data_IF_440222382036
#
_entry.id   IF_440222382036
#
_cell.length_a   1.000
_cell.length_b   1.000
_cell.length_c   1.000
_cell.angle_alpha   90.00
_cell.angle_beta   90.00
_cell.angle_gamma   90.00
#
_symmetry.space_group_name_H-M   'P 1'
#
loop_
_entity.id
_entity.type
_entity.pdbx_description
1 polymer ?
#
# COMPACT_ATOMS: atom_id res chain seq x y z
N UNK A 1 -9.93 -10.68 23.71
CA UNK A 1 -10.60 -11.25 22.21
C UNK A 1 -11.81 -11.11 22.92
N UNK A 2 -12.32 -12.29 24.16
CA UNK A 2 -12.88 -13.45 24.85
C UNK A 2 -14.09 -12.00 26.01
N UNK A 3 -13.35 -10.99 26.10
CA UNK A 3 -13.90 -10.02 26.50
C UNK A 3 -14.37 -9.06 25.69
N UNK A 4 -14.48 -8.89 24.38
CA UNK A 4 -14.87 -7.99 23.24
C UNK A 4 -13.88 -6.59 23.20
N UNK A 5 -12.60 -7.37 23.25
CA UNK A 5 -11.61 -6.22 23.18
C UNK A 5 -11.06 -6.27 21.63
N UNK A 6 -10.48 -5.43 21.03
CA UNK A 6 -9.80 -5.01 20.05
C UNK A 6 -8.17 -4.88 20.20
N UNK A 7 -7.46 -6.34 19.86
CA UNK A 7 -5.92 -6.02 20.08
C UNK A 7 -5.38 -6.14 18.97
N UNK A 8 -4.00 -5.45 18.74
CA UNK A 8 -3.47 -5.18 17.48
C UNK A 8 -2.01 -6.08 18.02
N UNK A 9 -1.69 -6.77 17.01
CA UNK A 9 -0.65 -7.59 17.58
C UNK A 9 0.81 -6.94 16.08
N UNK A 10 2.07 -6.49 16.35
CA UNK A 10 2.94 -6.04 15.81
C UNK A 10 4.26 -7.05 15.67
N UNK A 11 4.11 -8.35 14.66
CA UNK A 11 5.06 -8.85 14.26
C UNK A 11 6.43 -8.69 13.75
N UNK A 12 7.00 -7.87 14.69
CA UNK A 12 8.77 -7.80 13.72
C UNK A 12 10.02 -8.53 14.80
N UNK A 13 10.80 -9.52 13.50
CA UNK A 13 10.43 -9.38 12.54
C UNK A 13 10.14 -10.93 11.82
N UNK A 14 9.33 -10.95 11.02
CA UNK A 14 8.84 -12.21 10.27
C UNK A 14 9.93 -12.82 9.09
N UNK A 15 10.81 -12.28 8.98
CA UNK A 15 12.03 -12.95 7.98
C UNK A 15 13.00 -13.03 9.36
N UNK A 16 13.53 -12.74 10.04
CA UNK A 16 14.34 -13.50 11.53
C UNK A 16 13.78 -14.58 11.78
N UNK A 17 12.53 -14.60 11.87
CA UNK A 17 11.62 -16.01 12.18
C UNK A 17 11.67 -17.12 11.87
N UNK A 18 11.45 -16.77 10.17
CA UNK A 18 11.70 -17.68 9.15
C UNK A 18 13.34 -18.44 9.29
N UNK A 19 14.07 -17.27 9.40
CA UNK A 19 15.88 -17.76 9.19
C UNK A 19 16.16 -18.51 10.41
N UNK A 20 15.54 -18.52 11.66
CA UNK A 20 15.40 -19.37 12.89
C UNK A 20 14.87 -20.26 12.75
N UNK A 21 13.43 -20.89 12.02
CA UNK A 21 12.84 -22.00 11.01
C UNK A 21 14.08 -22.72 10.68
N UNK A 22 14.90 -22.01 9.62
CA UNK A 22 15.42 -22.67 8.73
C UNK A 22 16.94 -23.28 9.26
N UNK A 23 17.13 -22.47 10.57
CA UNK A 23 18.20 -23.35 11.10
C UNK A 23 18.08 -24.51 11.99
N UNK A 24 17.09 -24.53 12.21
CA UNK A 24 16.29 -25.63 13.09
C UNK A 24 16.04 -26.98 12.26
N UNK A 25 15.69 -26.07 10.96
CA UNK A 25 15.16 -27.68 9.93
C UNK A 25 16.18 -28.13 9.51
N UNK A 26 17.11 -27.29 9.26
CA UNK A 26 18.48 -27.93 9.02
C UNK A 26 19.29 -28.84 9.96
N UNK A 27 19.04 -28.74 11.26
CA UNK A 27 19.90 -29.49 12.18
C UNK A 27 18.96 -30.81 12.28
N UNK A 28 17.45 -30.94 11.80
CA UNK A 28 16.86 -31.52 11.95
C UNK A 28 17.12 -32.78 10.54
N UNK A 29 18.04 -32.45 9.59
CA UNK A 29 18.12 -32.93 8.15
C UNK A 29 17.13 -32.57 7.56
N UNK A 30 16.09 -31.97 7.60
CA UNK A 30 14.97 -31.45 6.53
C UNK A 30 15.64 -30.95 5.42
N UNK A 31 14.86 -31.79 4.12
CA UNK A 31 15.53 -30.95 2.71
C UNK A 31 14.97 -29.43 2.48
N UNK A 32 16.00 -28.51 2.36
CA UNK A 32 15.67 -27.12 2.17
C UNK A 32 14.48 -26.82 0.45
N UNK A 33 13.34 -26.18 1.00
CA UNK A 33 12.86 -25.32 -0.33
C UNK A 33 13.63 -24.17 -0.99
N UNK A 34 12.53 -23.06 -1.87
CA UNK A 34 13.09 -22.05 -2.61
C UNK A 34 13.84 -21.12 -0.63
N UNK A 35 14.45 -20.51 -1.53
CA UNK A 35 15.75 -19.51 -0.50
C UNK A 35 16.57 -20.20 0.03
N UNK A 36 16.75 -21.55 0.37
CA UNK A 36 17.11 -22.58 1.47
C UNK A 36 16.42 -22.39 2.66
N UNK A 37 15.21 -21.83 2.56
CA UNK A 37 13.98 -22.21 3.54
C UNK A 37 13.25 -23.24 3.84
N UNK A 38 12.53 -23.97 5.27
CA UNK A 38 12.25 -24.80 5.14
C UNK A 38 11.16 -25.21 4.00
N UNK A 39 10.40 -26.52 3.76
CA UNK A 39 9.39 -27.07 3.00
C UNK A 39 8.05 -26.70 3.58
N UNK A 40 8.09 -26.43 5.59
CA UNK A 40 6.49 -25.85 5.91
C UNK A 40 7.01 -24.51 6.10
N UNK A 41 7.36 -23.55 5.71
CA UNK A 41 7.41 -22.33 6.01
C UNK A 41 6.48 -21.79 5.37
N UNK A 42 5.45 -22.18 4.91
CA UNK A 42 4.17 -21.78 4.29
C UNK A 42 2.49 -21.91 5.24
N UNK A 43 3.08 -23.54 6.19
CA UNK A 43 1.96 -23.60 6.81
C UNK A 43 2.20 -23.36 8.76
N UNK A 44 3.98 -22.96 8.57
CA UNK A 44 4.41 -22.11 10.03
C UNK A 44 3.89 -21.01 9.73
N UNK A 45 4.04 -19.92 8.82
CA UNK A 45 3.47 -18.78 8.77
C UNK A 45 2.07 -18.75 9.11
N UNK A 46 1.05 -19.54 8.23
CA UNK A 46 -0.18 -19.62 7.89
C UNK A 46 -1.21 -19.55 9.52
N UNK A 47 0.02 -20.65 10.24
CA UNK A 47 -0.24 -21.02 11.64
C UNK A 47 -0.53 -20.00 12.46
N UNK A 48 0.36 -18.84 12.24
CA UNK A 48 0.51 -17.55 13.26
C UNK A 48 -0.33 -16.96 12.78
N UNK A 49 -0.38 -16.29 11.27
CA UNK A 49 -1.38 -15.30 11.01
C UNK A 49 -2.72 -15.88 11.06
N UNK A 50 -3.52 -17.11 10.30
CA UNK A 50 -4.68 -17.48 11.15
C UNK A 50 -5.45 -16.92 12.31
N UNK A 51 -4.30 -16.71 13.42
CA UNK A 51 -5.18 -16.11 14.76
C UNK A 51 -5.87 -14.65 14.09
N UNK A 52 -5.28 -14.03 13.15
CA UNK A 52 -5.98 -12.55 13.12
C UNK A 52 -7.37 -13.01 12.63
N UNK A 53 -8.31 -12.54 14.13
CA UNK A 53 -9.95 -13.16 14.35
C UNK A 53 -10.91 -11.60 14.08
N UNK A 54 -11.99 -11.97 13.73
CA UNK A 54 -12.94 -11.02 14.11
C UNK A 54 -14.21 -11.98 14.98
N UNK A 55 -14.49 -11.82 15.97
CA UNK A 55 -15.33 -13.12 16.89
C UNK A 55 -16.95 -11.92 16.56
N UNK A 56 -17.40 -12.82 17.02
CA UNK A 56 -19.48 -12.44 17.08
C UNK A 56 -19.54 -11.46 18.03
N UNK A 57 -18.79 -11.43 19.26
CA UNK A 57 -18.94 -10.55 20.49
C UNK A 57 -18.17 -9.46 20.53
N UNK A 58 -17.78 -9.20 18.57
CA UNK A 58 -16.68 -7.53 18.84
C UNK A 58 -15.64 -7.82 19.08
N UNK A 59 -14.76 -8.33 19.73
CA UNK A 59 -13.73 -9.06 19.83
C UNK A 59 -12.97 -9.41 18.59
N UNK A 60 -11.74 -8.64 18.34
CA UNK A 60 -10.80 -8.73 17.14
C UNK A 60 -9.42 -8.73 17.40
N UNK A 61 -8.58 -9.40 16.48
CA UNK A 61 -7.33 -9.39 16.32
C UNK A 61 -6.77 -9.09 15.37
N UNK A 62 -6.25 -7.92 15.15
CA UNK A 62 -5.87 -7.22 14.00
C UNK A 62 -3.81 -7.69 13.80
N UNK A 63 -3.84 -8.43 13.23
CA UNK A 63 -2.12 -8.77 12.98
C UNK A 63 -1.33 -7.87 11.59
N UNK A 64 -0.47 -7.05 11.80
CA UNK A 64 0.63 -6.52 11.02
C UNK A 64 2.12 -7.58 10.98
N UNK A 65 2.08 -8.10 10.10
CA UNK A 65 3.52 -8.97 9.96
C UNK A 65 4.34 -8.47 9.09
N UNK A 66 5.87 -7.55 9.98
CA UNK A 66 6.93 -7.16 9.12
C UNK A 66 8.02 -8.22 8.62
N UNK A 67 8.08 -7.87 7.86
CA UNK A 67 8.82 -8.62 6.17
C UNK A 67 10.28 -7.80 5.96
N UNK A 68 11.52 -8.45 5.96
CA UNK A 68 12.88 -7.24 5.37
C UNK A 68 12.71 -7.76 3.88
N UNK A 69 12.90 -7.02 3.24
CA UNK A 69 13.13 -7.11 1.37
C UNK A 69 14.62 -6.93 1.29
N UNK A 70 14.93 -8.41 1.21
CA UNK A 70 16.37 -8.30 0.82
C UNK A 70 16.98 -7.75 -0.65
N UNK A 71 17.02 -6.64 -0.95
CA UNK A 71 17.91 -5.83 -1.97
C UNK A 71 16.00 -5.65 -2.91
N UNK A 72 15.48 -5.03 -2.04
CA UNK A 72 13.89 -4.93 -2.51
C UNK A 72 13.21 -5.82 -2.99
N UNK A 73 13.40 -7.15 -2.96
CA UNK A 73 12.95 -8.29 -3.64
C UNK A 73 11.80 -8.74 -3.36
N UNK A 74 10.56 -8.54 -3.08
CA UNK A 74 9.76 -9.11 -3.06
C UNK A 74 9.36 -10.76 -3.18
N UNK A 75 9.84 -11.06 -3.70
CA UNK A 75 9.42 -12.56 -4.90
C UNK A 75 10.54 -13.24 -3.81
N UNK A 76 11.06 -12.84 -2.14
CA UNK A 76 11.49 -13.96 -1.40
C UNK A 76 10.97 -14.62 -0.57
N UNK A 77 10.67 -15.61 -0.80
CA UNK A 77 10.08 -16.72 0.32
C UNK A 77 8.98 -16.37 1.00
N UNK A 78 10.05 -15.24 2.22
CA UNK A 78 9.10 -14.97 3.17
C UNK A 78 7.79 -14.38 2.88
N UNK A 79 8.38 -12.74 2.18
CA UNK A 79 6.98 -11.62 2.01
C UNK A 79 6.41 -12.31 0.85
N UNK A 80 6.89 -13.23 0.04
CA UNK A 80 5.98 -14.04 -1.01
C UNK A 80 4.67 -14.90 -0.30
N UNK A 81 5.27 -15.46 1.06
CA UNK A 81 4.38 -16.74 1.05
C UNK A 81 3.33 -15.33 2.36
N UNK A 82 3.88 -14.59 2.76
CA UNK A 82 3.14 -13.39 3.59
C UNK A 82 2.31 -12.60 3.13
N UNK A 83 2.30 -12.49 1.77
CA UNK A 83 1.40 -11.76 0.65
C UNK A 83 0.26 -13.03 0.54
N UNK A 84 0.60 -14.09 0.24
CA UNK A 84 -0.57 -14.83 -0.01
C UNK A 84 -1.33 -15.15 1.21
N UNK A 85 -0.66 -15.36 2.40
CA UNK A 85 -1.84 -16.07 3.37
C UNK A 85 -2.40 -14.64 3.92
N UNK A 86 -1.94 -13.01 4.21
CA UNK A 86 -2.44 -11.94 4.35
C UNK A 86 -3.04 -11.56 3.87
N UNK A 87 -4.35 -10.44 4.16
CA UNK A 87 -5.46 -10.15 3.17
C UNK A 87 -5.14 -8.14 2.48
N UNK A 88 -3.98 -8.00 2.89
CA UNK A 88 -3.02 -6.64 2.34
C UNK A 88 -1.64 -6.92 2.59
N UNK A 89 -1.14 -6.50 1.81
CA UNK A 89 0.53 -5.70 1.67
C UNK A 89 0.51 -4.54 1.04
N UNK A 90 1.56 -3.45 2.51
CA UNK A 90 1.83 -2.44 2.44
C UNK A 90 3.52 -2.31 2.31
N UNK A 91 3.56 -2.01 0.70
CA UNK A 91 5.03 -2.23 0.52
C UNK A 91 5.69 -0.37 0.91
N UNK A 92 6.71 -0.75 1.41
CA UNK A 92 7.72 0.68 2.09
C UNK A 92 8.32 0.78 1.04
N UNK A 93 9.16 2.37 0.74
CA UNK A 93 10.26 2.47 -0.10
C UNK A 93 10.15 3.88 0.53
N UNK A 94 11.82 3.93 -0.14
CA UNK A 94 12.02 5.64 0.26
C UNK A 94 11.80 6.31 -1.44
N UNK A 95 11.51 7.35 -1.12
CA UNK A 95 11.03 8.11 -2.42
C UNK A 95 12.07 9.27 -2.55
N UNK A 96 12.82 9.06 -3.64
CA UNK A 96 13.63 9.65 -4.47
C UNK A 96 13.66 11.20 -4.77
N UNK A 97 12.29 11.58 -4.69
CA UNK A 97 12.53 13.34 -5.20
C UNK A 97 11.62 13.90 -3.64
N UNK A 98 11.60 12.76 -2.55
CA UNK A 98 10.88 14.24 -1.21
C UNK A 98 12.46 13.20 -0.14
N UNK A 99 12.91 12.58 -0.56
CA UNK A 99 13.73 11.79 0.88
C UNK A 99 12.95 10.90 1.80
N UNK A 100 11.69 10.72 1.64
CA UNK A 100 11.23 10.34 2.94
C UNK A 100 10.56 8.94 2.84
N UNK A 101 10.00 7.77 3.46
CA UNK A 101 9.77 6.43 3.40
C UNK A 101 8.03 7.54 2.93
N UNK A 102 8.12 6.41 1.96
CA UNK A 102 6.39 6.19 1.53
C UNK A 102 5.51 4.96 1.16
N UNK A 103 4.46 4.89 1.20
CA UNK A 103 4.10 3.62 1.06
C UNK A 103 3.92 3.65 -0.91
N UNK A 104 4.56 2.72 -1.29
CA UNK A 104 4.50 2.20 -3.08
C UNK A 104 2.84 1.90 -3.13
N UNK A 105 1.87 3.25 -4.15
CA UNK A 105 0.67 2.34 -4.43
C UNK A 105 0.74 1.58 -5.48
N UNK A 106 1.71 1.48 -6.17
CA UNK A 106 1.76 0.19 -7.65
C UNK A 106 2.27 -1.37 -6.63
N UNK A 107 2.59 -1.39 -5.43
CA UNK A 107 3.39 -2.59 -5.14
C UNK A 107 2.56 -3.25 -3.88
N UNK A 108 1.54 -2.12 -3.13
CA UNK A 108 0.56 -2.30 -1.81
C UNK A 108 -0.94 -2.71 -2.81
N UNK A 109 -1.36 -3.86 -1.91
CA UNK A 109 -2.39 -4.59 -1.90
C UNK A 109 -3.33 -4.78 -1.02
N UNK A 110 -4.76 -4.45 -1.37
CA UNK A 110 -6.23 -5.12 0.20
C UNK A 110 -6.90 -5.58 -0.79
N UNK A 111 -6.89 -6.96 -0.92
CA UNK A 111 -8.19 -7.76 -0.99
C UNK A 111 -9.38 -7.85 -0.63
N UNK A 112 -9.13 -6.61 0.77
CA UNK A 112 -10.67 -6.03 1.29
C UNK A 112 -11.30 -4.75 0.88
N UNK A 113 -10.34 -4.62 0.10
CA UNK A 113 -10.67 -3.11 -0.76
C UNK A 113 -12.15 -2.65 -0.84
N UNK A 114 -12.59 -3.51 -1.99
CA UNK A 114 -14.00 -3.91 -2.73
C UNK A 114 -15.21 -3.93 -1.25
N UNK A 115 -14.87 -4.72 -0.47
CA UNK A 115 -16.04 -4.22 0.83
C UNK A 115 -15.85 -3.06 1.44
N UNK A 116 -15.20 -2.31 1.54
CA UNK A 116 -15.31 -1.08 2.12
C UNK A 116 -15.26 0.61 1.32
N UNK A 117 -14.43 0.21 0.05
CA UNK A 117 -14.52 1.61 -1.03
C UNK A 117 -15.63 2.07 -1.32
N UNK A 118 -16.22 3.11 -0.74
CA UNK A 118 -17.35 3.46 -1.35
C UNK A 118 -18.61 3.01 -0.60
N UNK A 119 -19.07 2.00 -0.09
CA UNK A 119 -19.69 1.45 0.71
C UNK A 119 -19.62 2.04 2.09
N UNK A 120 -18.69 1.76 3.09
CA UNK A 120 -17.92 2.27 4.70
C UNK A 120 -17.49 3.44 4.35
N UNK A 121 -16.71 4.26 3.17
CA UNK A 121 -16.19 5.68 2.85
C UNK A 121 -17.30 6.16 2.03
N UNK A 122 -16.72 7.25 1.45
CA UNK A 122 -17.64 8.21 0.91
C UNK A 122 -17.66 7.75 -0.57
N UNK A 123 -18.94 8.45 -1.22
CA UNK A 123 -19.41 7.53 -2.50
C UNK A 123 -17.80 7.76 -3.56
N UNK A 124 -17.59 8.86 -3.92
CA UNK A 124 -16.26 9.06 -4.37
C UNK A 124 -14.82 8.44 -4.38
N UNK A 125 -14.40 8.23 -2.90
CA UNK A 125 -13.37 7.58 -2.68
C UNK A 125 -12.98 6.25 -4.10
N UNK A 126 -13.71 5.42 -4.59
CA UNK A 126 -13.68 4.72 -5.38
C UNK A 126 -12.97 4.99 -6.70
N UNK A 127 -13.25 6.14 -7.10
CA UNK A 127 -13.36 7.00 -8.58
C UNK A 127 -11.99 8.14 -8.26
N UNK A 128 -12.25 8.68 -7.06
CA UNK A 128 -10.70 9.51 -6.50
C UNK A 128 -9.03 8.39 -6.61
N UNK A 129 -9.40 7.13 -6.29
CA UNK A 129 -8.18 6.41 -6.09
C UNK A 129 -7.96 5.93 -7.47
N UNK A 130 -8.73 5.87 -8.30
CA UNK A 130 -8.16 5.27 -9.70
C UNK A 130 -7.78 6.44 -10.14
N UNK A 131 -8.07 7.46 -10.02
CA UNK A 131 -7.44 8.58 -10.81
C UNK A 131 -6.49 8.99 -10.15
N UNK A 132 -6.14 8.94 -9.01
CA UNK A 132 -4.84 9.09 -8.67
C UNK A 132 -3.75 8.55 -8.66
N UNK A 133 -4.44 6.66 -8.91
CA UNK A 133 -3.37 6.32 -9.26
C UNK A 133 -2.95 6.03 -10.74
N UNK A 134 -3.48 6.41 -11.21
CA UNK A 134 -3.46 6.86 -12.95
C UNK A 134 -2.42 7.81 -13.07
N UNK A 135 -2.99 9.34 -12.64
CA UNK A 135 -2.09 10.59 -12.61
C UNK A 135 -0.62 10.14 -11.94
N UNK A 136 -0.43 9.48 -11.06
CA UNK A 136 0.49 8.86 -10.56
C UNK A 136 1.40 8.18 -11.19
N UNK A 137 1.20 7.09 -12.35
CA UNK A 137 1.48 6.31 -13.30
C UNK A 137 2.31 7.35 -14.41
N UNK A 138 1.10 8.20 -14.52
CA UNK A 138 1.75 9.10 -15.55
C UNK A 138 3.05 9.65 -15.10
N UNK A 139 3.32 10.20 -13.94
CA UNK A 139 4.45 11.11 -13.49
C UNK A 139 4.77 9.81 -13.04
N UNK A 140 5.16 8.53 -13.16
CA UNK A 140 6.46 7.63 -13.59
C UNK A 140 7.03 7.44 -15.35
N UNK A 141 5.91 7.63 -15.53
CA UNK A 141 6.41 7.59 -17.22
C UNK A 141 6.77 8.85 -17.43
N UNK A 142 6.44 9.79 -17.24
CA UNK A 142 7.27 11.21 -17.34
C UNK A 142 8.43 11.01 -16.80
N UNK A 143 8.86 10.47 -15.63
CA UNK A 143 10.11 10.40 -15.30
C UNK A 143 11.21 9.48 -16.07
N UNK A 144 10.61 8.68 -16.62
CA UNK A 144 11.36 7.85 -17.46
C UNK A 144 12.03 8.46 -18.68
N UNK A 145 10.58 9.19 -18.83
CA UNK A 145 11.28 10.15 -20.09
C UNK A 145 11.69 11.08 -20.16
N UNK A 146 12.11 11.59 -18.89
CA UNK A 146 13.47 12.98 -18.76
C UNK A 146 14.63 11.68 -18.56
N UNK A 147 14.23 10.64 -17.66
CA UNK A 147 15.77 9.89 -17.42
C UNK A 147 16.41 10.06 -19.25
N UNK A 148 15.74 9.46 -19.95
CA UNK A 148 15.87 9.08 -21.72
C UNK A 148 16.12 10.09 -22.36
N UNK A 149 16.73 11.45 -21.68
CA UNK A 149 16.57 13.12 -22.51
C UNK A 149 15.74 13.07 -23.13
N UNK A 150 14.02 12.81 -22.92
CA UNK A 150 13.01 13.14 -23.99
C UNK A 150 12.63 14.64 -23.44
N UNK A 151 12.35 15.79 -23.84
CA UNK A 151 11.43 16.47 -23.60
C UNK A 151 10.16 16.32 -23.02
N UNK A 152 9.88 17.27 -22.05
CA UNK A 152 8.86 16.97 -21.35
C UNK A 152 7.58 17.58 -21.80
N UNK A 153 6.32 17.18 -21.91
CA UNK A 153 4.74 18.24 -22.46
C UNK A 153 4.61 19.06 -21.40
N UNK A 154 3.80 20.03 -20.93
CA UNK A 154 3.36 20.43 -19.77
C UNK A 154 2.11 19.72 -19.31
N UNK A 155 1.60 18.77 -19.81
CA UNK A 155 1.14 17.72 -19.24
C UNK A 155 2.10 16.84 -18.52
N UNK A 156 3.38 16.62 -18.60
CA UNK A 156 4.40 15.74 -17.95
C UNK A 156 4.81 16.50 -17.26
N UNK A 157 4.71 17.74 -16.50
CA UNK A 157 5.41 18.74 -15.55
C UNK A 157 4.78 18.60 -14.73
N UNK A 158 3.31 19.15 -14.63
CA UNK A 158 2.78 18.57 -14.14
C UNK A 158 2.07 17.84 -13.56
N UNK A 159 2.45 16.43 -14.29
CA UNK A 159 1.75 15.52 -13.22
C UNK A 159 3.40 15.57 -12.13
N UNK A 160 4.73 15.14 -12.55
CA UNK A 160 5.93 15.10 -11.67
C UNK A 160 5.38 16.21 -10.24
N UNK A 161 4.91 17.55 -10.75
CA UNK A 161 4.91 18.35 -10.07
C UNK A 161 3.58 17.87 -8.49
N UNK A 162 2.38 17.25 -9.15
CA UNK A 162 1.79 16.43 -8.29
C UNK A 162 2.03 15.50 -7.92
N UNK A 163 3.07 14.56 -8.21
CA UNK A 163 3.15 13.09 -7.44
C UNK A 163 3.82 13.06 -6.99
N UNK A 164 5.03 14.38 -6.43
CA UNK A 164 5.73 14.62 -5.63
C UNK A 164 5.15 15.35 -4.54
N UNK A 165 4.23 16.15 -4.98
CA UNK A 165 3.04 16.79 -3.68
C UNK A 165 2.21 15.74 -3.44
N UNK A 166 1.34 14.90 -3.84
CA UNK A 166 0.81 13.54 -3.04
C UNK A 166 1.43 12.83 -2.43
N UNK A 167 2.89 12.63 -2.88
CA UNK A 167 4.06 11.56 -1.74
C UNK A 167 4.36 12.30 -0.93
N UNK A 168 4.07 13.55 -0.70
CA UNK A 168 4.32 14.32 0.95
C UNK A 168 3.34 14.11 1.81
N UNK A 169 2.30 14.43 1.09
CA UNK A 169 0.95 14.64 1.82
C UNK A 169 -0.12 13.43 2.21
N UNK A 170 0.12 12.39 0.91
CA UNK A 170 -0.94 11.67 0.93
C UNK A 170 -0.03 10.09 1.61
N UNK A 171 1.04 10.12 1.06
CA UNK A 171 1.67 8.86 1.14
C UNK A 171 2.98 8.47 1.93
N UNK A 172 3.29 9.52 2.18
CA UNK A 172 4.55 9.23 3.36
C UNK A 172 4.00 8.95 4.45
N UNK A 173 4.65 8.18 5.35
CA UNK A 173 4.63 7.11 6.55
C UNK A 173 3.85 8.49 8.10
N UNK A 174 4.94 9.14 7.70
CA UNK A 174 4.44 10.50 8.67
C UNK A 174 2.79 10.98 8.89
N UNK A 175 2.18 10.87 7.82
CA UNK A 175 0.63 11.31 7.53
C UNK A 175 0.02 10.43 8.09
N UNK A 176 -0.71 11.42 9.17
CA UNK A 176 -1.97 10.59 9.74
C UNK A 176 -3.17 12.11 9.93
N UNK A 177 -3.92 11.49 8.85
CA UNK A 177 -5.19 11.98 8.52
C UNK A 177 -6.56 11.53 8.57
N UNK A 178 -7.55 11.51 8.59
CA UNK A 178 -8.77 10.93 8.54
C UNK A 178 -9.08 10.56 7.11
N UNK A 179 -9.77 9.59 6.54
CA UNK A 179 -10.31 9.30 5.09
C UNK A 179 -10.89 10.23 4.46
N UNK A 180 -11.93 11.45 5.12
CA UNK A 180 -12.53 12.63 4.22
C UNK A 180 -11.62 13.26 4.35
N UNK A 181 -10.51 13.97 4.79
CA UNK A 181 -9.64 14.75 4.67
C UNK A 181 -8.85 14.09 3.91
N UNK A 182 -8.09 12.92 3.38
CA UNK A 182 -7.80 12.34 2.63
C UNK A 182 -7.65 12.65 1.21
N UNK A 183 -9.11 12.47 1.34
CA UNK A 183 -9.91 12.48 -0.14
C UNK A 183 -10.22 14.14 -0.71
N UNK A 184 -10.54 15.11 0.31
CA UNK A 184 -10.69 16.13 0.00
C UNK A 184 -9.15 17.01 -0.52
N UNK A 185 -8.49 16.59 0.09
CA UNK A 185 -6.82 16.86 0.05
C UNK A 185 -6.33 16.20 -1.46
N UNK A 186 -7.30 14.77 -2.03
CA UNK A 186 -6.88 14.57 -3.38
C UNK A 186 -7.86 15.17 -4.34
N UNK A 187 -9.02 15.77 -4.03
CA UNK A 187 -9.36 16.37 -4.70
C UNK A 187 -9.06 18.30 -5.10
N UNK A 188 -8.13 18.70 -3.52
CA UNK A 188 -7.46 20.15 -4.13
C UNK A 188 -6.08 19.78 -4.87
N UNK A 189 -5.25 18.88 -4.62
CA UNK A 189 -4.59 18.32 -5.24
C UNK A 189 -4.64 18.20 -6.95
N UNK A 190 -5.69 17.94 -7.12
CA UNK A 190 -6.11 17.70 -8.63
C UNK A 190 -6.49 18.48 -9.55
N UNK A 191 -7.25 19.40 -8.70
CA UNK A 191 -7.72 20.88 -8.70
C UNK A 191 -6.54 21.60 -9.53
N UNK A 192 -5.47 21.93 -8.70
CA UNK A 192 -4.39 22.53 -8.39
C UNK A 192 -3.24 22.24 -9.95
N UNK A 193 -3.44 20.76 -10.40
CA UNK A 193 -2.46 20.57 -10.91
C UNK A 193 -3.04 20.02 -12.50
N UNK A 194 -4.55 19.65 -12.82
CA UNK A 194 -5.25 19.33 -13.72
C UNK A 194 -6.63 19.87 -14.04
N UNK A 195 -7.28 19.74 -14.96
CA UNK A 195 -8.37 20.21 -15.29
C UNK A 195 -9.42 19.60 -15.17
N UNK A 196 -11.34 19.34 -15.42
CA UNK A 196 -12.22 18.47 -14.27
C UNK A 196 -11.85 17.07 -15.69
N UNK A 197 -11.27 17.45 -16.88
CA UNK A 197 -11.51 16.70 -17.88
C UNK A 197 -10.08 15.53 -18.38
N UNK A 198 -9.16 16.23 -17.62
CA UNK A 198 -8.06 15.20 -17.39
C UNK A 198 -8.23 14.32 -16.06
N UNK A 199 -8.80 14.50 -15.24
CA UNK A 199 -9.19 13.67 -14.23
C UNK A 199 -9.63 12.68 -14.39
N UNK A 200 -10.69 12.91 -15.27
CA UNK A 200 -11.68 11.78 -15.70
C UNK A 200 -12.21 10.92 -14.94
N UNK A 201 -12.91 12.20 -13.87
CA UNK A 201 -13.82 11.73 -12.96
C UNK A 201 -15.55 12.16 -13.34
N UNK A 202 -16.49 11.00 -12.84
CA UNK A 202 -17.87 11.46 -13.31
C UNK A 202 -18.34 12.73 -13.05
N UNK A 203 -19.12 13.23 -13.82
CA UNK A 203 -19.20 14.97 -13.40
C UNK A 203 -20.50 15.14 -12.36
N UNK A 204 -21.29 14.27 -12.42
CA UNK A 204 -21.72 14.70 -10.63
C UNK A 204 -20.95 14.59 -9.37
N UNK A 205 -19.81 13.53 -9.68
CA UNK A 205 -18.52 13.76 -8.71
C UNK A 205 -18.05 15.01 -8.34
N UNK A 206 -17.63 15.25 -9.65
CA UNK A 206 -16.84 16.50 -10.09
C UNK A 206 -17.55 17.70 -9.49
N UNK A 207 -18.65 18.11 -10.14
CA UNK A 207 -19.44 19.13 -9.53
C UNK A 207 -19.79 19.12 -7.96
N UNK A 208 -20.06 17.82 -7.49
CA UNK A 208 -19.99 17.98 -5.73
C UNK A 208 -18.87 18.26 -5.05
N UNK A 209 -17.27 17.32 -5.62
CA UNK A 209 -16.58 17.80 -4.88
C UNK A 209 -15.32 18.44 -5.14
N UNK A 210 -15.47 18.91 -6.48
CA UNK A 210 -14.81 19.56 -7.06
C UNK A 210 -13.94 20.85 -6.43
N UNK A 211 -13.23 21.78 -6.41
CA UNK A 211 -12.84 22.60 -4.81
C UNK A 211 -13.13 23.72 -5.75
N UNK A 212 -14.36 25.06 -5.16
CA UNK A 212 -14.41 26.30 -5.57
C UNK A 212 -13.37 27.09 -5.43
N UNK A 213 -12.82 27.60 -6.45
CA UNK A 213 -11.62 28.65 -6.41
C UNK A 213 -12.22 29.70 -5.66
N UNK A 214 -11.83 29.78 -4.56
CA UNK A 214 -12.37 30.81 -3.53
C UNK A 214 -11.61 32.32 -4.32
#
# INVERSE_FOLDING_TARGET
VDKGEKVLVLLTDMTLYADALAIVSNRMDQIPSKDSMPGSLYSDLAKIYEKAVQLPNGGSITIIAVTTLSGGDITNAVPDNTGYITEGQLFLRKDSDTGKVIVDPFRSLSRLKQLVIGKKTREDHPQVMNAAVRLYSDAANAKTKLENGFDLSDYDERTLKFAKEYSEKLLAIDVNIEITEMLDTAWRLFAKYFTKSEVAIKEALTEKYWPRTA
#
